data_IF_947702180189
#
_entry.id   IF_947702180189
#
_cell.length_a   1.000
_cell.length_b   1.000
_cell.length_c   1.000
_cell.angle_alpha   90.00
_cell.angle_beta   90.00
_cell.angle_gamma   90.00
#
_symmetry.space_group_name_H-M   'P 1'
#
loop_
_entity.id
_entity.type
_entity.pdbx_description
1 polymer ?
#
# COMPACT_ATOMS: atom_id res chain seq x y z
N UNK A 1 7.61 -12.27 -7.14
CA UNK A 1 8.46 -11.14 -6.74
C UNK A 1 8.78 -10.33 -8.56
N UNK A 2 8.67 -8.86 -8.38
CA UNK A 2 8.63 -8.68 -9.92
C UNK A 2 9.71 -8.53 -10.86
N UNK A 3 10.71 -9.44 -10.21
CA UNK A 3 12.10 -9.33 -10.88
C UNK A 3 12.35 -10.21 -12.07
N UNK A 4 10.95 -11.15 -12.29
CA UNK A 4 11.15 -12.24 -12.97
C UNK A 4 10.69 -11.54 -14.32
N UNK A 5 9.68 -10.68 -14.06
CA UNK A 5 8.93 -10.10 -15.79
C UNK A 5 9.30 -8.97 -16.14
N UNK A 6 10.76 -8.67 -16.23
CA UNK A 6 11.51 -7.32 -16.68
C UNK A 6 10.57 -6.05 -16.26
N UNK A 7 9.96 -6.02 -15.34
CA UNK A 7 9.50 -4.80 -14.67
C UNK A 7 10.39 -4.19 -13.84
N UNK A 8 10.91 -3.12 -14.38
CA UNK A 8 11.69 -2.30 -13.27
C UNK A 8 11.29 -1.70 -12.63
N UNK A 9 10.93 -1.48 -10.89
CA UNK A 9 10.68 -0.62 -10.18
C UNK A 9 11.53 0.11 -10.42
N UNK A 10 10.63 1.79 -10.10
CA UNK A 10 12.07 2.76 -10.08
C UNK A 10 11.77 2.64 -8.45
N UNK A 11 13.36 3.68 -7.65
CA UNK A 11 13.26 3.61 -6.48
C UNK A 11 12.59 4.98 -6.24
N UNK A 12 12.68 4.71 -4.73
CA UNK A 12 11.77 5.69 -4.27
C UNK A 12 9.52 6.21 -3.87
N UNK A 13 9.54 5.28 -4.99
CA UNK A 13 8.12 5.76 -4.76
C UNK A 13 7.55 3.93 -5.50
N UNK A 14 6.01 4.02 -4.97
CA UNK A 14 5.32 2.83 -5.92
C UNK A 14 4.51 3.95 -6.73
N UNK A 15 4.25 3.18 -7.98
CA UNK A 15 3.03 3.50 -8.63
C UNK A 15 1.55 2.58 -9.05
N UNK A 16 0.61 3.24 -9.11
CA UNK A 16 -0.65 2.57 -8.87
C UNK A 16 -1.19 2.95 -10.14
N UNK A 17 -1.72 2.68 -10.85
CA UNK A 17 -2.79 3.36 -11.87
C UNK A 17 -4.29 2.06 -11.53
N UNK A 18 -5.35 3.36 -10.97
CA UNK A 18 -6.32 3.10 -10.89
C UNK A 18 -7.90 3.78 -11.62
N UNK A 19 -8.23 3.61 -12.39
CA UNK A 19 -9.19 4.34 -13.31
C UNK A 19 -8.90 5.40 -14.30
N UNK A 20 -7.45 5.34 -14.96
CA UNK A 20 -7.19 6.41 -15.29
C UNK A 20 -6.36 7.44 -14.68
N UNK A 21 -6.34 7.32 -13.13
CA UNK A 21 -5.70 8.14 -12.74
C UNK A 21 -4.64 7.36 -12.48
N UNK A 22 -3.30 7.74 -12.32
CA UNK A 22 -2.12 7.50 -11.55
C UNK A 22 -1.65 7.97 -10.42
N UNK A 23 -1.16 7.27 -9.42
CA UNK A 23 -1.40 7.12 -7.85
C UNK A 23 0.26 6.41 -7.71
N UNK A 24 0.84 8.06 -6.84
CA UNK A 24 2.21 7.54 -6.55
C UNK A 24 2.76 8.03 -5.04
N UNK A 25 2.73 6.86 -4.47
CA UNK A 25 3.35 6.71 -3.09
C UNK A 25 4.83 6.90 -2.67
N UNK A 26 5.33 7.93 -2.27
CA UNK A 26 6.87 7.86 -2.04
C UNK A 26 7.23 7.99 -0.43
N UNK A 27 8.55 7.02 -0.31
CA UNK A 27 8.71 6.12 0.73
C UNK A 27 9.13 7.51 1.48
N UNK A 28 8.79 6.91 3.03
CA UNK A 28 8.96 8.42 3.95
C UNK A 28 7.57 9.05 3.51
N UNK A 29 7.04 9.15 2.99
CA UNK A 29 6.21 10.73 2.75
C UNK A 29 4.64 10.31 2.80
N UNK A 30 3.95 10.57 3.37
CA UNK A 30 2.28 10.41 3.55
C UNK A 30 1.62 11.60 2.99
N UNK A 31 1.63 12.32 1.75
CA UNK A 31 1.40 13.29 1.21
C UNK A 31 0.39 13.48 0.56
N UNK A 32 -0.01 11.72 -0.13
CA UNK A 32 -1.22 11.52 -0.84
C UNK A 32 -2.46 12.10 -0.21
N UNK A 33 -3.69 12.33 -1.29
CA UNK A 33 -4.82 13.10 -1.37
C UNK A 33 -5.60 11.99 -0.73
N UNK A 34 -5.22 10.94 -0.96
CA UNK A 34 -6.24 9.91 -0.25
C UNK A 34 -5.94 8.83 1.20
N UNK A 35 -4.41 9.34 1.67
CA UNK A 35 -3.85 8.96 2.48
C UNK A 35 -4.98 8.27 3.89
N UNK A 36 -5.41 9.65 4.09
CA UNK A 36 -6.31 8.76 5.53
C UNK A 36 -7.54 7.83 5.12
N UNK A 37 -8.07 7.71 4.02
CA UNK A 37 -9.02 6.87 3.82
C UNK A 37 -8.56 5.25 3.21
N UNK A 38 -7.59 5.45 2.86
CA UNK A 38 -6.47 4.39 2.70
C UNK A 38 -6.39 3.53 3.64
N UNK A 39 -5.86 4.68 4.72
CA UNK A 39 -4.95 3.85 5.90
C UNK A 39 -6.53 3.27 6.83
N UNK A 40 -7.85 3.96 6.69
CA UNK A 40 -8.92 3.70 7.23
C UNK A 40 -9.35 2.36 6.90
N UNK A 41 -9.23 1.92 5.41
CA UNK A 41 -9.92 1.27 4.73
C UNK A 41 -8.78 -0.35 5.01
N UNK A 42 -7.20 -0.17 5.33
CA UNK A 42 -6.06 -0.72 5.44
C UNK A 42 -6.86 -1.77 7.15
N UNK A 43 -6.74 -0.53 8.16
CA UNK A 43 -7.52 -0.56 9.68
C UNK A 43 -8.56 -1.59 9.42
N UNK A 44 -9.56 -1.36 8.80
CA UNK A 44 -10.82 -2.00 8.79
C UNK A 44 -10.82 -3.47 8.32
N UNK A 45 -9.80 -3.58 7.04
CA UNK A 45 -9.43 -4.74 6.62
C UNK A 45 -9.33 -6.02 7.46
N UNK A 46 -7.60 -4.85 7.91
CA UNK A 46 -6.98 -5.74 9.34
C UNK A 46 -8.18 -6.49 10.40
N UNK A 47 -8.99 -5.50 10.78
CA UNK A 47 -10.18 -6.05 11.98
C UNK A 47 -10.67 -7.78 11.20
N UNK A 48 -11.18 -7.17 10.16
CA UNK A 48 -12.15 -8.21 9.57
C UNK A 48 -11.41 -9.71 9.12
N UNK A 49 -9.83 -9.40 8.90
CA UNK A 49 -8.97 -10.54 8.35
C UNK A 49 -8.35 -11.26 9.93
N UNK A 50 -8.74 -10.45 11.06
CA UNK A 50 -8.06 -11.26 12.31
C UNK A 50 -9.02 -12.10 13.14
N UNK A 51 -10.35 -11.74 12.42
CA UNK A 51 -11.05 -12.91 13.09
C UNK A 51 -11.28 -14.10 12.46
N UNK A 52 -11.03 -13.96 10.79
CA UNK A 52 -10.79 -15.22 10.02
C UNK A 52 -9.82 -16.22 10.69
N UNK A 53 -8.84 -15.76 11.37
CA UNK A 53 -7.54 -16.81 11.98
C UNK A 53 -6.60 -16.39 10.98
N UNK A 54 -6.51 -15.57 10.58
CA UNK A 54 -5.60 -15.27 9.30
C UNK A 54 -4.19 -14.49 9.71
N UNK A 55 -3.06 -14.86 9.74
CA UNK A 55 -2.10 -13.78 10.57
C UNK A 55 -1.64 -13.00 9.47
N UNK A 56 -2.13 -11.22 9.72
CA UNK A 56 -1.72 -10.42 9.24
C UNK A 56 -0.15 -10.13 9.57
N UNK A 57 0.50 -9.81 8.47
CA UNK A 57 1.86 -9.35 8.98
C UNK A 57 1.96 -7.77 8.64
N UNK A 58 1.61 -7.33 10.12
CA UNK A 58 1.26 -5.43 10.00
C UNK A 58 2.20 -4.81 10.48
N UNK A 59 3.48 -5.46 10.27
CA UNK A 59 4.80 -4.81 9.99
C UNK A 59 4.67 -3.63 9.15
N UNK A 60 3.69 -2.60 9.30
CA UNK A 60 4.04 -1.07 8.71
C UNK A 60 4.83 -0.19 9.27
N UNK A 61 5.90 0.06 9.47
CA UNK A 61 6.27 0.71 10.12
C UNK A 61 5.72 2.35 9.57
N UNK A 62 5.02 2.79 10.60
CA UNK A 62 5.14 4.41 10.31
C UNK A 62 6.27 5.13 10.87
N UNK A 63 7.38 5.55 10.14
CA UNK A 63 8.01 6.77 10.63
C UNK A 63 7.72 8.07 10.42
#
# INVERSE_FOLDING_TARGET
MMKGCGIKKEPAYSMVEVQMEVHFFFMGHNTHKQTKQICGLIEDMTCILKDNCDVLDLSIELE
#
